data_IF_834322147511
#
_entry.id   IF_834322147511
#
_cell.length_a   1.000
_cell.length_b   1.000
_cell.length_c   1.000
_cell.angle_alpha   90.00
_cell.angle_beta   90.00
_cell.angle_gamma   90.00
#
_symmetry.space_group_name_H-M   'P 1'
#
loop_
_entity.id
_entity.type
_entity.pdbx_description
1 polymer ?
#
# COMPACT_ATOMS: atom_id res chain seq x y z
N UNK A 1 4.97 15.94 18.99
CA UNK A 1 3.92 16.70 18.95
C UNK A 1 3.61 17.37 20.51
N UNK A 2 4.06 18.76 20.50
CA UNK A 2 4.00 19.20 22.17
C UNK A 2 2.84 19.90 22.31
N UNK A 3 1.96 19.57 23.08
CA UNK A 3 0.75 19.78 23.33
C UNK A 3 -0.83 20.25 21.93
N UNK A 4 -0.35 19.36 21.58
CA UNK A 4 -1.71 19.01 20.65
C UNK A 4 -1.66 19.81 19.01
N UNK A 5 -1.02 20.66 18.83
CA UNK A 5 -0.81 22.27 17.71
C UNK A 5 0.10 21.17 16.83
N UNK A 6 -0.70 21.37 15.72
CA UNK A 6 0.26 20.65 14.54
C UNK A 6 1.56 21.84 14.46
N UNK A 7 2.69 20.70 14.22
CA UNK A 7 4.07 21.47 13.48
C UNK A 7 4.00 22.26 12.28
N UNK A 8 4.73 23.44 12.37
CA UNK A 8 4.78 24.30 10.69
C UNK A 8 5.93 23.46 10.36
N UNK A 9 5.43 22.99 8.51
CA UNK A 9 5.67 22.49 7.63
C UNK A 9 6.91 22.94 6.88
N UNK A 10 7.52 24.16 7.42
CA UNK A 10 8.90 24.89 6.22
C UNK A 10 9.32 24.53 7.51
N UNK A 11 9.37 24.33 8.74
CA UNK A 11 10.62 23.72 9.56
C UNK A 11 10.40 22.47 10.03
N UNK A 12 10.43 21.31 9.56
CA UNK A 12 10.52 19.64 9.40
C UNK A 12 11.79 19.72 8.53
N UNK A 13 12.35 18.68 8.81
CA UNK A 13 13.23 18.23 8.05
C UNK A 13 12.81 16.71 7.26
N UNK A 14 12.20 16.64 6.41
CA UNK A 14 11.78 15.61 5.61
C UNK A 14 12.80 14.91 5.12
N UNK A 15 14.11 15.01 5.26
CA UNK A 15 15.06 13.96 4.51
C UNK A 15 15.61 13.22 5.96
N UNK A 16 14.94 13.65 7.42
CA UNK A 16 14.91 12.73 8.14
C UNK A 16 14.70 11.45 8.63
N UNK A 17 15.50 10.53 8.92
CA UNK A 17 15.01 9.01 8.58
C UNK A 17 13.56 8.10 9.36
N UNK A 18 13.66 8.55 10.24
CA UNK A 18 12.13 8.63 11.37
C UNK A 18 11.17 9.75 11.23
N UNK A 19 11.31 10.83 10.06
CA UNK A 19 10.13 11.64 9.70
C UNK A 19 8.67 10.76 9.78
N UNK A 20 7.99 11.34 10.72
CA UNK A 20 6.39 11.16 10.41
C UNK A 20 5.68 11.91 9.76
N UNK A 21 4.95 11.88 8.64
CA UNK A 21 4.21 13.39 7.62
C UNK A 21 3.05 13.18 8.39
N UNK A 22 2.35 14.01 8.06
CA UNK A 22 1.24 14.67 8.77
C UNK A 22 -0.13 13.56 8.09
N UNK A 23 -1.08 13.07 9.29
CA UNK A 23 -1.86 12.69 9.26
C UNK A 23 -3.37 13.59 9.21
N UNK A 24 -4.69 13.47 8.72
CA UNK A 24 -5.81 13.95 8.95
C UNK A 24 -6.38 13.59 10.32
N UNK A 25 -5.87 12.00 11.16
CA UNK A 25 -6.75 12.05 11.84
C UNK A 25 -5.33 11.46 13.11
N UNK A 26 -4.94 11.86 14.22
CA UNK A 26 -4.15 11.88 15.30
C UNK A 26 -4.21 9.82 15.55
N UNK A 27 -3.77 9.24 15.44
CA UNK A 27 -3.58 7.75 15.81
C UNK A 27 -2.03 7.41 16.47
N UNK A 28 -1.80 6.78 17.22
CA UNK A 28 -0.60 5.61 17.42
C UNK A 28 -0.12 5.10 16.26
N UNK A 29 -0.89 4.66 15.44
CA UNK A 29 -0.70 3.66 14.38
C UNK A 29 -1.29 4.08 13.03
N UNK A 30 -0.61 4.25 11.92
CA UNK A 30 -1.97 4.64 10.90
C UNK A 30 -2.43 3.08 10.28
N UNK A 31 -3.72 3.68 9.77
CA UNK A 31 -4.50 2.19 9.14
C UNK A 31 -4.12 1.54 8.00
N UNK A 32 -4.45 0.46 7.59
CA UNK A 32 -3.88 0.30 6.44
C UNK A 32 -5.22 0.65 5.36
N UNK A 33 -5.18 0.99 4.10
CA UNK A 33 -5.67 0.90 2.99
C UNK A 33 -6.08 0.35 2.37
N UNK A 34 -7.70 0.25 1.80
CA UNK A 34 -8.31 -0.56 1.20
C UNK A 34 -8.35 -0.61 -0.26
N UNK A 35 -7.42 -0.28 -0.98
CA UNK A 35 -7.36 0.28 -2.36
C UNK A 35 -7.13 -0.73 -2.97
N UNK A 36 -7.00 -0.96 -4.26
CA UNK A 36 -6.75 -1.94 -5.34
C UNK A 36 -5.18 -1.77 -5.65
N UNK A 37 -4.33 -3.02 -5.64
CA UNK A 37 -3.12 -3.30 -5.69
C UNK A 37 -2.49 -3.34 -6.59
N UNK A 38 -1.53 -3.42 -8.17
CA UNK A 38 -0.80 -3.74 -8.78
C UNK A 38 -0.41 -5.56 -8.57
N UNK A 39 -0.76 -5.96 -9.36
CA UNK A 39 0.04 -7.90 -9.65
C UNK A 39 0.50 -7.60 -11.30
N UNK A 40 1.74 -8.55 -10.63
CA UNK A 40 3.03 -8.56 -11.74
C UNK A 40 2.82 -9.62 -12.28
N UNK A 41 3.21 -10.03 -13.60
CA UNK A 41 2.96 -11.53 -13.66
C UNK A 41 4.30 -11.72 -15.27
N UNK A 42 4.65 -12.91 -14.79
CA UNK A 42 5.64 -13.23 -15.47
C UNK A 42 5.51 -15.13 -15.57
N UNK A 43 5.73 -15.67 -17.15
CA UNK A 43 6.21 -16.89 -17.01
C UNK A 43 5.12 -17.54 -17.77
N UNK A 44 4.39 -19.21 -17.48
CA UNK A 44 3.81 -19.68 -17.97
C UNK A 44 2.30 -19.44 -17.74
N UNK A 45 1.21 -18.77 -18.53
CA UNK A 45 0.18 -18.57 -18.11
C UNK A 45 -0.05 -16.92 -17.46
N UNK A 46 1.31 -16.10 -18.12
CA UNK A 46 0.88 -14.53 -17.23
C UNK A 46 0.08 -13.98 -17.87
N UNK A 47 -0.58 -13.90 -18.96
CA UNK A 47 -1.85 -13.26 -19.64
C UNK A 47 -3.05 -13.46 -18.96
N UNK A 48 -2.94 -14.60 -17.95
CA UNK A 48 -3.99 -14.86 -17.02
C UNK A 48 -4.52 -13.34 -16.13
N UNK A 49 -3.60 -12.77 -15.80
CA UNK A 49 -3.27 -11.84 -14.58
C UNK A 49 -3.56 -10.06 -15.82
N UNK A 50 -4.99 -9.82 -16.74
CA UNK A 50 -4.98 -8.80 -16.74
C UNK A 50 -6.50 -8.25 -16.77
N UNK A 51 -6.13 -7.18 -16.80
CA UNK A 51 -7.54 -6.02 -16.19
C UNK A 51 -7.53 -6.17 -14.44
N UNK A 52 -8.90 -6.42 -14.36
CA UNK A 52 -8.71 -5.88 -13.06
C UNK A 52 -9.63 -7.48 -11.91
N UNK A 53 -8.87 -8.09 -11.01
CA UNK A 53 -9.47 -9.29 -10.36
C UNK A 53 -9.58 -8.77 -8.79
N UNK A 54 -10.63 -10.20 -8.39
CA UNK A 54 -10.49 -10.34 -7.32
C UNK A 54 -9.47 -10.88 -6.24
N UNK A 55 -9.27 -10.53 -4.83
CA UNK A 55 -7.59 -11.09 -4.51
C UNK A 55 -7.72 -12.81 -4.60
N UNK A 56 -8.56 -13.04 -4.51
CA UNK A 56 -9.34 -14.79 -4.56
C UNK A 56 -8.89 -15.07 -5.80
N UNK A 57 -9.15 -14.46 -6.83
CA UNK A 57 -8.26 -15.37 -8.08
C UNK A 57 -7.09 -15.58 -7.77
N UNK A 58 -6.52 -14.90 -7.49
CA UNK A 58 -4.79 -15.07 -7.81
C UNK A 58 -4.37 -16.31 -7.32
N UNK A 59 -4.51 -17.30 -6.18
CA UNK A 59 -3.95 -19.15 -6.19
C UNK A 59 -5.39 -19.47 -6.95
N UNK A 60 -6.58 -19.24 -7.38
CA UNK A 60 -7.14 -20.19 -8.34
C UNK A 60 -6.46 -19.83 -10.15
N UNK A 61 -5.50 -19.12 -10.28
CA UNK A 61 -5.24 -18.91 -11.49
C UNK A 61 -4.24 -19.32 -11.59
N UNK A 62 -3.16 -19.61 -10.55
CA UNK A 62 -2.03 -19.96 -10.47
C UNK A 62 -2.31 -22.01 -10.22
N UNK A 63 -2.82 -22.07 -9.43
CA UNK A 63 -3.62 -23.42 -9.58
C UNK A 63 -3.74 -24.28 -11.14
N UNK A 64 -5.02 -23.33 -11.93
CA UNK A 64 -4.51 -23.82 -13.43
C UNK A 64 -3.87 -23.65 -14.30
N UNK A 65 -2.81 -22.93 -13.70
CA UNK A 65 -1.30 -22.48 -14.55
C UNK A 65 -0.20 -23.60 -14.24
N UNK A 66 -0.49 -23.98 -13.33
CA UNK A 66 0.61 -25.66 -12.38
C UNK A 66 -0.63 -26.93 -12.36
N UNK A 67 -1.31 -27.19 -13.38
CA UNK A 67 -2.55 -28.05 -13.18
C UNK A 67 -2.98 -28.78 -11.63
#
# INVERSE_FOLDING_TARGET
QVDGARPDPALEDYSAPHYVAAATVPMEQSNHAGEDVALYAMGPHAHLFTGIHENAFIPHALRYASC
#
